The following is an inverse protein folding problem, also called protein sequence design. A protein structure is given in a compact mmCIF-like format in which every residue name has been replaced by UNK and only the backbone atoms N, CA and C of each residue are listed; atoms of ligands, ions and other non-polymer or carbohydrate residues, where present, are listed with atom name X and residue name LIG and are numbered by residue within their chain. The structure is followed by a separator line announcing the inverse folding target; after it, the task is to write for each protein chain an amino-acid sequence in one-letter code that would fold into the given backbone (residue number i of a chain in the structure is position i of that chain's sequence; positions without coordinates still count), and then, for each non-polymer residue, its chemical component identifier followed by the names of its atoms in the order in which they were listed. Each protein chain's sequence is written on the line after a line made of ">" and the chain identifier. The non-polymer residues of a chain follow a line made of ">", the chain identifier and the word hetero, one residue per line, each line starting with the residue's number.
data_IF_958819023510
#
_entry.id   IF_958819023510
#
_cell.length_a   1.000
_cell.length_b   1.000
_cell.length_c   1.000
_cell.angle_alpha   90.00
_cell.angle_beta   90.00
_cell.angle_gamma   90.00
#
_symmetry.space_group_name_H-M   'P 1'
#
loop_
_entity.id
_entity.type
_entity.pdbx_description
1 polymer ?
#
# COMPACT_ATOMS: atom_id res chain seq x y z
N UNK A 1 14.40 -11.76 14.62
CA UNK A 1 12.77 -12.11 15.00
C UNK A 1 12.08 -11.82 13.67
N UNK A 2 10.92 -12.33 13.93
CA UNK A 2 9.81 -11.91 13.09
C UNK A 2 9.03 -11.37 13.79
N UNK A 3 8.34 -10.11 13.41
CA UNK A 3 6.96 -9.95 13.92
C UNK A 3 5.87 -9.64 12.82
N UNK A 4 4.64 -10.09 12.91
CA UNK A 4 3.74 -10.41 12.23
C UNK A 4 2.75 -9.30 12.94
N UNK A 5 1.81 -8.66 12.30
CA UNK A 5 0.54 -8.07 12.27
C UNK A 5 0.18 -8.73 10.45
N UNK A 6 -1.01 -9.81 11.03
CA UNK A 6 -1.61 -10.22 9.86
C UNK A 6 -2.30 -9.41 9.40
N UNK A 7 -2.12 -9.35 7.75
CA UNK A 7 -2.70 -8.49 7.38
C UNK A 7 -2.38 -7.26 6.80
N UNK A 8 -1.39 -6.80 7.35
CA UNK A 8 -0.81 -5.25 7.53
C UNK A 8 0.40 -5.56 6.91
N UNK A 9 1.37 -6.10 8.49
CA UNK A 9 2.87 -5.83 7.88
C UNK A 9 3.49 -7.30 8.57
N UNK A 10 4.56 -7.56 7.74
CA UNK A 10 5.79 -8.55 8.30
C UNK A 10 7.21 -7.62 8.81
N UNK A 11 7.74 -7.80 9.63
CA UNK A 11 8.96 -7.08 9.99
C UNK A 11 10.30 -8.44 10.52
N UNK A 12 11.32 -8.34 9.52
CA UNK A 12 12.36 -9.12 9.70
C UNK A 12 13.60 -8.67 10.19
N UNK A 13 13.80 -9.06 11.25
CA UNK A 13 14.94 -8.02 12.35
C UNK A 13 15.88 -8.82 11.91
N UNK A 14 17.18 -8.25 11.96
CA UNK A 14 18.28 -8.58 11.81
C UNK A 14 18.93 -9.76 12.06
N UNK A 15 19.21 -11.39 11.38
CA UNK A 15 20.18 -12.43 12.20
C UNK A 15 21.79 -12.05 12.46
N UNK A 16 22.22 -11.16 11.92
CA UNK A 16 23.77 -11.17 12.44
C UNK A 16 24.01 -9.43 13.38
N UNK A 17 24.98 -8.79 13.57
CA UNK A 17 24.88 -7.35 13.79
C UNK A 17 24.43 -6.65 12.98
N UNK A 18 23.17 -5.78 13.31
CA UNK A 18 22.66 -4.64 12.83
C UNK A 18 23.16 -3.61 11.94
N UNK A 19 23.26 -3.50 10.74
CA UNK A 19 23.23 -2.17 10.23
C UNK A 19 22.42 -1.31 10.18
N UNK A 20 22.57 -0.03 10.30
CA UNK A 20 21.32 1.07 10.30
C UNK A 20 20.44 1.03 8.47
N UNK A 21 20.45 0.54 8.51
CA UNK A 21 19.97 0.10 6.96
C UNK A 21 18.38 -0.65 7.41
N UNK A 22 17.60 0.19 6.52
CA UNK A 22 15.70 -0.44 6.63
C UNK A 22 15.55 -0.88 4.90
N UNK A 23 14.85 -1.90 5.08
CA UNK A 23 14.45 -2.22 3.50
C UNK A 23 12.97 -2.30 3.86
N UNK A 24 12.05 -1.16 3.01
CA UNK A 24 10.85 -1.21 2.97
C UNK A 24 10.23 -1.86 1.45
N UNK A 25 9.29 -3.03 1.70
CA UNK A 25 9.00 -3.74 0.91
C UNK A 25 7.64 -3.43 0.90
N UNK A 26 6.86 -2.10 0.20
CA UNK A 26 5.37 -1.48 0.48
C UNK A 26 4.96 -1.72 -0.28
N UNK A 27 4.93 -2.76 -1.63
CA UNK A 27 3.96 -2.61 -2.80
C UNK A 27 4.19 -4.54 -3.26
N UNK A 28 4.85 -5.53 -2.77
CA UNK A 28 4.13 -6.77 -3.09
C UNK A 28 3.25 -7.55 -2.18
N UNK A 29 2.79 -6.69 -1.38
CA UNK A 29 1.66 -7.67 -0.75
C UNK A 29 0.50 -7.41 -1.62
N UNK A 30 0.03 -9.01 -1.11
CA UNK A 30 -1.09 -9.90 -2.03
C UNK A 30 -2.35 -10.51 -0.73
N UNK A 31 -2.22 -9.92 0.28
CA UNK A 31 -3.19 -10.23 1.05
C UNK A 31 -4.31 -9.01 0.90
N UNK A 32 -5.41 -9.50 0.36
CA UNK A 32 -6.77 -8.38 -0.23
C UNK A 32 -7.42 -8.26 0.88
N UNK A 33 -7.68 -7.38 1.63
CA UNK A 33 -8.53 -7.36 2.92
C UNK A 33 -9.96 -7.36 2.29
N UNK A 34 -10.94 -8.12 2.86
CA UNK A 34 -12.19 -8.76 2.89
C UNK A 34 -13.49 -7.30 2.26
N UNK A 35 -13.08 -6.15 2.88
CA UNK A 35 -14.15 -5.02 2.61
C UNK A 35 -13.36 -4.41 1.56
N UNK A 36 -12.29 -4.99 0.81
CA UNK A 36 -11.30 -4.02 -0.28
C UNK A 36 -12.52 -4.45 -1.52
N UNK A 37 -12.97 -3.47 -2.29
CA UNK A 37 -14.38 -3.48 -3.45
C UNK A 37 -13.71 -2.78 -4.49
N UNK A 38 -13.47 -3.27 -5.73
CA UNK A 38 -12.94 -2.55 -7.24
C UNK A 38 -13.86 -3.27 -7.82
N UNK A 39 -14.11 -2.25 -9.20
CA UNK A 39 -14.35 -2.55 -10.33
C UNK A 39 -13.90 -3.58 -11.19
N UNK A 40 -12.02 -3.56 -10.96
CA UNK A 40 -11.51 -4.04 -11.97
C UNK A 40 -11.29 -6.03 -11.34
N UNK A 41 -11.68 -6.81 -12.44
CA UNK A 41 -11.13 -8.18 -11.88
C UNK A 41 -10.02 -8.26 -11.04
N UNK A 42 -9.65 -9.65 -10.81
CA UNK A 42 -9.01 -9.64 -9.38
C UNK A 42 -7.67 -10.35 -10.31
N UNK A 43 -7.47 -10.49 -11.74
CA UNK A 43 -6.48 -10.62 -12.64
C UNK A 43 -5.73 -9.08 -12.69
N UNK A 44 -6.85 -8.21 -13.24
CA UNK A 44 -5.85 -6.72 -13.63
C UNK A 44 -5.36 -6.32 -12.05
N UNK A 45 -6.15 -6.66 -10.87
CA UNK A 45 -5.77 -5.76 -9.53
C UNK A 45 -4.04 -6.66 -9.86
N UNK A 46 -4.25 -8.00 -9.55
CA UNK A 46 -2.73 -8.85 -8.87
C UNK A 46 -1.79 -8.35 -10.15
N UNK A 47 -2.03 -8.51 -11.32
CA UNK A 47 -0.67 -7.79 -12.71
C UNK A 47 -0.38 -6.11 -12.01
N UNK A 48 -1.03 -5.20 -11.02
CA UNK A 48 -0.49 -4.09 -10.79
C UNK A 48 0.09 -4.26 -9.52
N UNK A 49 0.29 -5.67 -9.01
CA UNK A 49 1.20 -5.60 -8.02
C UNK A 49 2.76 -6.05 -8.02
N UNK A 50 3.51 -5.26 -7.30
CA UNK A 50 4.92 -5.50 -7.52
C UNK A 50 5.73 -6.48 -7.48
N UNK A 51 5.07 -7.79 -8.07
CA UNK A 51 5.18 -9.11 -7.54
C UNK A 51 6.94 -9.23 -7.33
N UNK A 52 6.93 -10.57 -5.55
CA UNK A 52 8.70 -10.87 -5.74
C UNK A 52 9.05 -10.13 -5.53
N UNK A 53 9.14 -8.63 -4.90
CA UNK A 53 9.99 -7.86 -4.70
C UNK A 53 10.63 -7.83 -2.96
N UNK A 54 9.65 -8.80 -2.40
CA UNK A 54 9.59 -9.23 -1.17
C UNK A 54 10.57 -10.81 -1.51
N UNK A 55 10.56 -11.15 -2.58
CA UNK A 55 11.75 -12.00 -2.16
C UNK A 55 13.26 -11.70 -2.53
N UNK A 56 13.26 -10.61 -3.28
CA UNK A 56 14.63 -10.25 -4.09
C UNK A 56 15.50 -9.66 -2.68
N UNK A 57 14.70 -8.78 -1.69
CA UNK A 57 15.24 -8.91 -0.53
C UNK A 57 15.03 -9.43 0.40
N UNK A 58 14.57 -10.82 0.26
CA UNK A 58 15.02 -11.99 1.30
C UNK A 58 15.81 -11.86 2.05
N UNK A 59 17.08 -12.06 1.58
CA UNK A 59 18.46 -12.10 2.43
C UNK A 59 18.80 -11.02 3.36
N UNK A 60 18.28 -9.58 3.00
CA UNK A 60 18.55 -8.84 3.61
C UNK A 60 18.78 -8.34 5.10
N UNK A 61 17.83 -9.72 6.06
CA UNK A 61 18.45 -9.95 7.61
C UNK A 61 19.39 -10.77 7.87
N UNK A 62 19.68 -11.28 7.09
CA UNK A 62 21.27 -11.83 6.95
C UNK A 62 22.67 -11.25 6.39
N UNK A 63 22.04 -10.07 6.16
CA UNK A 63 23.18 -8.96 5.88
C UNK A 63 22.86 -7.76 6.65
N UNK A 64 22.34 -7.94 7.90
CA UNK A 64 22.01 -7.36 9.13
C UNK A 64 21.49 -5.64 8.60
N UNK A 65 20.40 -5.96 7.82
CA UNK A 65 19.34 -5.06 7.27
C UNK A 65 17.95 -5.52 8.38
N UNK A 66 17.42 -4.33 8.53
CA UNK A 66 15.82 -4.76 8.84
C UNK A 66 14.88 -4.72 7.39
N UNK A 67 14.56 -5.56 7.34
CA UNK A 67 12.91 -5.73 6.28
C UNK A 67 11.53 -5.56 7.06
N UNK A 68 10.90 -4.47 6.24
CA UNK A 68 9.27 -4.30 6.49
C UNK A 68 8.58 -4.49 5.36
N UNK A 69 7.70 -5.59 5.18
CA UNK A 69 6.73 -6.05 4.17
C UNK A 69 5.54 -5.42 4.18
N UNK A 70 4.80 -4.79 3.57
CA UNK A 70 3.35 -4.83 3.72
C UNK A 70 2.32 -5.99 2.76
N UNK A 71 1.53 -6.55 3.84
CA UNK A 71 0.97 -7.36 3.38
C UNK A 71 -0.12 -7.09 2.38
N UNK A 72 -1.14 -5.94 2.69
CA UNK A 72 -1.96 -5.71 1.32
C UNK A 72 -1.04 -5.14 0.09
N UNK A 73 -2.11 -4.87 -1.12
CA UNK A 73 -1.44 -4.35 -2.00
C UNK A 73 -1.70 -3.09 -2.00
N UNK A 74 -1.13 -2.35 -2.87
CA UNK A 74 -1.06 -0.89 -3.09
C UNK A 74 -2.96 -0.29 -3.47
N UNK A 75 -3.32 -1.15 -4.02
CA UNK A 75 -4.41 -0.58 -4.43
C UNK A 75 -5.48 -0.38 -3.13
N UNK A 76 -5.49 -1.29 -2.19
CA UNK A 76 -6.14 -1.01 -0.78
C UNK A 76 -5.56 0.42 -0.02
N UNK A 77 -4.24 0.79 0.13
CA UNK A 77 -3.59 2.16 0.37
C UNK A 77 -1.94 1.74 0.11
N UNK A 78 -1.56 3.04 -0.41
CA UNK A 78 -0.21 2.57 -0.98
C UNK A 78 0.64 3.30 -0.06
N UNK A 79 1.61 2.54 1.04
CA UNK A 79 1.92 2.97 1.96
C UNK A 79 3.41 3.85 1.60
N UNK A 80 3.42 3.96 0.72
CA UNK A 80 4.86 4.91 0.12
C UNK A 80 4.13 6.26 -0.47
N UNK A 81 3.39 6.28 0.37
CA UNK A 81 2.72 7.61 -0.64
C UNK A 81 2.54 8.68 0.93
N UNK A 82 2.20 9.82 0.64
CA UNK A 82 1.94 10.51 1.48
C UNK A 82 0.65 10.67 2.25
N UNK A 83 0.31 10.83 3.33
CA UNK A 83 -0.89 10.34 3.58
C UNK A 83 -2.21 11.33 3.40
N UNK A 84 -1.97 12.51 2.76
CA UNK A 84 -2.20 13.97 2.72
C UNK A 84 -2.30 14.14 0.98
N UNK A 85 -1.22 12.96 0.41
CA UNK A 85 -1.72 12.75 -0.78
C UNK A 85 -2.77 11.97 -2.01
N UNK A 86 -4.15 12.55 -1.67
CA UNK A 86 -5.40 11.96 -1.83
C UNK A 86 -6.11 12.90 -2.99
N UNK A 87 -6.87 12.48 -4.15
CA UNK A 87 -7.35 13.24 -5.04
C UNK A 87 -8.97 13.15 -4.64
N UNK A 88 -9.23 14.81 -4.20
CA UNK A 88 -10.38 14.85 -3.34
C UNK A 88 -11.93 14.36 -4.65
N UNK A 89 -11.77 14.06 -5.16
CA UNK A 89 -12.67 13.51 -6.26
C UNK A 89 -13.31 12.40 -6.15
N UNK A 90 -11.86 11.67 -5.18
CA UNK A 90 -12.58 10.08 -5.06
C UNK A 90 -13.20 9.92 -3.41
N UNK A 91 -13.19 11.31 -2.65
CA UNK A 91 -13.80 11.27 -0.96
C UNK A 91 -15.15 12.24 -1.42
N UNK A 92 -16.00 11.19 -0.81
CA UNK A 92 -17.82 11.64 -0.51
C UNK A 92 -17.36 12.06 1.03
N UNK A 93 -17.71 13.85 1.46
CA UNK A 93 -17.62 14.52 2.10
C UNK A 93 -16.35 15.50 2.40
N UNK A 94 -16.34 15.87 3.59
CA UNK A 94 -14.84 16.66 3.46
C UNK A 94 -13.83 16.25 4.55
N UNK A 95 -12.37 16.19 3.83
CA UNK A 95 -11.53 15.79 4.34
C UNK A 95 -11.21 16.52 5.70
N UNK A 96 -10.85 15.92 6.86
CA UNK A 96 -10.40 16.88 8.51
C UNK A 96 -9.23 18.29 8.11
N UNK A 97 -8.45 17.85 7.33
CA UNK A 97 -7.45 19.17 6.76
C UNK A 97 -7.16 18.87 5.90
N UNK A 98 -6.43 19.94 4.82
CA UNK A 98 -6.57 20.48 3.64
C UNK A 98 -5.23 19.20 2.70
N UNK A 99 -5.92 18.85 2.19
CA UNK A 99 -5.51 17.66 1.13
C UNK A 99 -4.23 18.36 0.46
N UNK A 100 -2.79 17.57 0.02
CA UNK A 100 -2.09 17.99 -0.60
C UNK A 100 -2.07 17.12 -1.97
N UNK A 101 -2.72 17.28 -2.97
CA UNK A 101 -2.67 16.11 -4.28
C UNK A 101 -1.80 16.31 -5.28
N UNK A 102 -0.58 15.43 -5.40
CA UNK A 102 0.22 15.24 -5.78
C UNK A 102 0.57 14.47 -7.21
N UNK A 103 0.74 13.47 -6.73
CA UNK A 103 0.53 12.19 -8.19
C UNK A 103 -0.92 11.83 -7.66
N UNK A 104 -1.92 11.86 -6.91
CA UNK A 104 -2.98 11.50 -7.01
C UNK A 104 -3.91 11.93 -8.18
N UNK A 105 -3.28 13.56 -8.53
CA UNK A 105 -4.09 13.90 -9.95
C UNK A 105 -3.65 12.76 -11.01
N UNK A 106 -3.09 11.84 -11.18
CA UNK A 106 -3.20 11.08 -11.95
C UNK A 106 -3.42 9.72 -11.87
N UNK A 107 -4.21 9.40 -10.47
CA UNK A 107 -4.61 8.64 -10.18
C UNK A 107 -3.50 7.26 -9.17
N UNK A 108 -2.51 7.81 -8.74
CA UNK A 108 -1.24 7.21 -8.35
C UNK A 108 -1.18 7.45 -6.94
N UNK A 109 -1.96 8.55 -6.12
CA UNK A 109 -1.98 8.88 -5.15
C UNK A 109 -1.94 7.76 -3.51
N UNK A 110 -1.71 8.03 -2.50
CA UNK A 110 -2.31 7.19 -1.26
C UNK A 110 -3.61 6.15 -1.89
N UNK A 111 -4.49 6.44 -2.19
CA UNK A 111 -5.71 5.73 -2.94
C UNK A 111 -5.77 5.69 -4.77
N UNK A 112 -4.99 4.47 -4.72
CA UNK A 112 -5.17 4.55 -6.31
C UNK A 112 -6.36 4.51 -7.02
N UNK A 113 -6.53 5.57 -8.05
CA UNK A 113 -7.91 5.77 -8.65
C UNK A 113 -8.02 4.97 -10.13
N UNK A 114 -6.91 4.51 -10.59
CA UNK A 114 -6.61 4.02 -11.53
C UNK A 114 -5.85 2.51 -11.93
N UNK A 115 -6.14 2.01 -12.80
CA UNK A 115 -4.94 0.68 -13.20
C UNK A 115 -3.81 1.44 -13.79
N UNK A 116 -2.78 0.20 -13.90
CA UNK A 116 -1.57 1.00 -15.18
C UNK A 116 -1.89 1.36 -16.06
N UNK A 117 -3.39 0.60 -17.03
CA UNK A 117 -3.90 0.73 -17.87
C UNK A 117 -5.05 1.99 -18.03
N UNK A 118 -5.15 2.48 -17.31
CA UNK A 118 -6.37 3.71 -16.85
C UNK A 118 -7.44 3.77 -16.72
N UNK A 119 -8.12 2.61 -16.50
CA UNK A 119 -9.61 1.85 -15.50
C UNK A 119 -9.48 2.20 -14.09
N UNK A 120 -10.94 2.54 -14.02
CA UNK A 120 -10.99 2.86 -12.97
C UNK A 120 -10.91 1.94 -11.20
N UNK A 121 -11.00 2.39 -10.70
CA UNK A 121 -10.50 1.11 -9.56
C UNK A 121 -12.00 1.03 -8.76
N UNK A 122 -12.18 1.74 -8.45
CA UNK A 122 -13.70 2.32 -7.25
C UNK A 122 -15.04 2.74 -7.98
N UNK A 123 -15.65 1.98 -7.76
CA UNK A 123 -17.25 1.98 -8.31
C UNK A 123 -18.32 3.36 -8.06
N UNK A 124 -17.67 3.94 -6.60
CA UNK A 124 -17.85 4.77 -6.01
C UNK A 124 -16.46 5.42 -5.05
N UNK A 125 -17.38 7.02 -4.62
CA UNK A 125 -16.38 7.52 -3.96
C UNK A 125 -16.22 6.86 -2.69
N UNK A 126 -15.44 7.43 -1.99
CA UNK A 126 -14.92 6.26 -0.93
C UNK A 126 -15.16 7.43 0.36
N UNK A 127 -16.12 7.13 1.46
CA UNK A 127 -16.07 7.92 2.77
C UNK A 127 -14.87 8.21 3.39
N UNK A 128 -14.62 9.36 4.07
CA UNK A 128 -13.71 9.42 4.82
C UNK A 128 -13.56 8.90 6.21
N UNK A 129 -14.42 8.03 6.38
CA UNK A 129 -14.32 7.08 7.42
C UNK A 129 -13.57 5.91 6.66
N UNK A 130 -14.08 5.44 5.54
CA UNK A 130 -13.35 4.34 5.23
C UNK A 130 -12.15 4.47 4.69
N UNK A 131 -11.66 5.60 4.37
CA UNK A 131 -10.06 5.75 4.46
C UNK A 131 -9.66 6.07 5.19
N UNK A 132 -9.51 6.81 6.28
CA UNK A 132 -8.86 6.99 7.43
C UNK A 132 -9.31 5.83 8.44
N UNK A 133 -9.94 4.53 7.84
CA UNK A 133 -9.97 3.00 8.85
C UNK A 133 -8.36 2.59 8.31
N UNK A 134 -8.28 2.69 7.24
CA UNK A 134 -7.09 2.39 5.98
C UNK A 134 -5.88 2.82 6.87
N UNK A 135 -5.54 4.18 6.73
CA UNK A 135 -4.53 4.56 7.39
C UNK A 135 -4.43 4.39 8.88
N UNK A 136 -4.87 3.94 9.84
CA UNK A 136 -4.94 3.50 10.86
C UNK A 136 -3.98 1.98 11.28
#
# INVERSE_FOLDING_TARGET
>A
MVVLKRGIFQRFDPTVPPVPVVVDVSRSGREYPELFRSMLPFTVLHDNVSMYVDHLWAAAPDLGATMLYACFPSFWIDANRNELDIDPELIEGEWPVPLQPTVSKRGLGLLKSKSRYGEPVHERKLTVAEVMSRIE
#
